data_IF_691185169045
#
_entry.id   IF_691185169045
#
_cell.length_a   1.000
_cell.length_b   1.000
_cell.length_c   1.000
_cell.angle_alpha   90.00
_cell.angle_beta   90.00
_cell.angle_gamma   90.00
#
_symmetry.space_group_name_H-M   'P 1'
#
loop_
_entity.id
_entity.type
_entity.pdbx_description
1 polymer ?
#
# COMPACT_ATOMS: atom_id res chain seq x y z
N UNK A 1 4.79 -8.99 6.06
CA UNK A 1 5.09 -9.99 5.30
C UNK A 1 6.33 -10.48 4.61
N UNK A 2 7.53 -9.12 4.51
CA UNK A 2 8.76 -9.49 4.10
C UNK A 2 9.08 -10.17 4.83
N UNK A 3 9.42 -10.13 6.38
CA UNK A 3 9.80 -10.56 7.64
C UNK A 3 9.58 -11.93 7.47
N UNK A 4 8.30 -12.31 7.51
CA UNK A 4 8.02 -13.98 6.93
C UNK A 4 8.07 -14.52 6.13
N UNK A 5 8.18 -14.33 4.82
CA UNK A 5 8.70 -14.70 3.53
C UNK A 5 10.58 -14.61 3.31
N UNK A 6 11.06 -13.52 4.00
CA UNK A 6 12.41 -13.77 4.07
C UNK A 6 12.98 -14.73 4.28
N UNK A 7 12.92 -15.74 4.85
CA UNK A 7 13.91 -17.02 5.38
C UNK A 7 13.29 -18.32 4.05
N UNK A 8 12.50 -17.59 3.75
CA UNK A 8 11.83 -19.74 3.04
C UNK A 8 12.55 -19.16 1.49
N UNK A 9 12.77 -20.56 1.10
CA UNK A 9 12.83 -20.86 -0.46
C UNK A 9 11.78 -21.00 -1.24
N UNK A 10 11.89 -20.68 -2.60
CA UNK A 10 10.66 -21.19 -3.45
C UNK A 10 9.50 -20.63 -2.65
N UNK A 11 9.15 -19.31 -2.14
CA UNK A 11 8.31 -18.90 -1.82
C UNK A 11 7.65 -17.39 -3.22
N UNK A 12 6.53 -17.72 -3.48
CA UNK A 12 6.24 -16.17 -4.20
C UNK A 12 4.62 -15.91 -3.48
N UNK A 13 4.50 -14.81 -3.66
CA UNK A 13 2.96 -13.87 -3.14
C UNK A 13 2.43 -12.82 -4.48
N UNK A 14 0.91 -13.51 -4.55
CA UNK A 14 0.13 -12.54 -5.64
C UNK A 14 -0.17 -11.56 -4.79
N UNK A 15 -0.03 -10.47 -4.94
CA UNK A 15 -0.97 -9.46 -4.68
C UNK A 15 -1.96 -8.57 -5.85
N UNK A 16 -3.35 -8.67 -5.14
CA UNK A 16 -4.70 -8.88 -5.86
C UNK A 16 -5.43 -7.57 -5.10
N UNK A 17 -4.77 -6.76 -4.76
CA UNK A 17 -5.50 -5.69 -3.90
C UNK A 17 -6.51 -4.74 -5.38
N UNK A 18 -5.62 -5.02 -6.38
CA UNK A 18 -6.76 -4.67 -7.46
C UNK A 18 -7.42 -4.97 -8.04
N UNK A 19 -7.72 -6.62 -7.87
CA UNK A 19 -8.44 -7.64 -7.98
C UNK A 19 -9.57 -7.58 -7.17
N UNK A 20 -9.62 -7.28 -5.82
CA UNK A 20 -10.90 -7.51 -4.79
C UNK A 20 -11.99 -6.78 -5.17
N UNK A 21 -13.03 -6.85 -4.28
CA UNK A 21 -14.58 -6.29 -4.32
C UNK A 21 -14.46 -6.13 -2.58
N UNK A 22 -15.29 -5.18 -2.56
CA UNK A 22 -15.14 -4.71 -1.12
C UNK A 22 -17.03 -5.17 -0.68
N UNK A 23 -17.55 -5.64 -1.19
CA UNK A 23 -19.15 -6.10 -0.76
C UNK A 23 -19.08 -7.93 -1.14
N UNK A 24 -17.74 -8.76 -2.00
CA UNK A 24 -18.10 -9.96 -2.12
C UNK A 24 -16.22 -9.95 -2.15
N UNK A 25 -16.21 -11.62 -1.28
CA UNK A 25 -14.88 -11.75 -0.63
C UNK A 25 -14.18 -12.82 -1.59
N UNK A 26 -15.59 -12.87 -2.49
CA UNK A 26 -14.98 -14.12 -3.91
C UNK A 26 -14.90 -13.12 -5.02
N UNK A 27 -13.94 -12.56 -4.89
CA UNK A 27 -13.36 -11.58 -6.16
C UNK A 27 -13.96 -12.38 -7.47
N UNK A 28 -14.35 -11.81 -8.51
CA UNK A 28 -14.61 -12.57 -9.80
C UNK A 28 -13.72 -12.65 -10.77
N UNK A 29 -12.17 -11.69 -10.73
CA UNK A 29 -11.14 -11.69 -11.52
C UNK A 29 -10.14 -12.69 -11.07
N UNK A 30 -10.29 -14.40 -11.51
CA UNK A 30 -9.60 -15.25 -11.16
C UNK A 30 -8.65 -15.36 -11.85
N UNK A 31 -8.38 -14.51 -13.13
CA UNK A 31 -7.10 -14.39 -14.30
C UNK A 31 -6.01 -13.55 -13.80
N UNK A 32 -6.36 -12.59 -12.74
CA UNK A 32 -4.80 -11.67 -12.05
C UNK A 32 -4.51 -12.76 -11.38
N UNK A 33 -4.77 -13.26 -10.21
CA UNK A 33 -3.75 -14.60 -9.25
C UNK A 33 -3.26 -15.39 -9.94
N UNK A 34 -3.95 -15.99 -11.06
CA UNK A 34 -3.19 -16.94 -11.17
C UNK A 34 -1.85 -16.42 -12.48
N UNK A 35 -2.44 -15.78 -13.19
CA UNK A 35 -1.15 -14.99 -14.12
C UNK A 35 0.01 -14.07 -12.82
N UNK A 36 0.11 -13.88 -11.82
CA UNK A 36 0.72 -13.39 -10.92
C UNK A 36 1.43 -14.53 -10.30
N UNK A 37 0.76 -15.39 -9.84
CA UNK A 37 1.63 -16.86 -9.56
C UNK A 37 2.16 -17.62 -10.68
N UNK A 38 1.87 -17.90 -11.91
CA UNK A 38 2.69 -17.92 -13.06
C UNK A 38 4.05 -17.42 -12.82
N UNK A 39 3.99 -16.16 -13.05
CA UNK A 39 4.81 -14.76 -13.07
C UNK A 39 6.06 -15.49 -12.15
N UNK A 40 5.85 -15.46 -10.68
CA UNK A 40 6.57 -15.92 -9.68
C UNK A 40 7.19 -17.18 -10.16
N UNK A 41 6.45 -18.27 -10.56
CA UNK A 41 7.06 -19.41 -10.75
C UNK A 41 8.28 -19.44 -12.51
N UNK A 42 7.85 -18.42 -13.10
CA UNK A 42 8.32 -18.45 -14.42
C UNK A 42 9.83 -18.00 -14.19
N UNK A 43 9.68 -16.38 -13.14
CA UNK A 43 11.01 -15.72 -12.86
C UNK A 43 11.81 -17.03 -12.06
N UNK A 44 11.01 -17.74 -10.92
CA UNK A 44 12.12 -18.08 -9.62
C UNK A 44 12.31 -19.32 -9.97
N UNK A 45 11.56 -19.52 -10.97
CA UNK A 45 12.18 -21.98 -10.82
C UNK A 45 12.22 -21.84 -11.91
N UNK A 46 11.92 -21.26 -13.14
CA UNK A 46 12.16 -21.59 -14.56
C UNK A 46 13.20 -20.53 -15.36
N UNK A 47 13.38 -19.37 -14.25
CA UNK A 47 14.67 -18.52 -14.51
C UNK A 47 14.27 -17.30 -16.22
N UNK A 48 13.24 -17.22 -16.36
CA UNK A 48 12.51 -16.23 -16.91
C UNK A 48 12.91 -14.93 -16.93
N UNK A 49 13.34 -13.74 -17.55
CA UNK A 49 14.03 -12.59 -17.45
C UNK A 49 12.23 -11.55 -17.23
N UNK A 50 11.34 -11.97 -16.70
CA UNK A 50 10.31 -11.19 -16.75
C UNK A 50 10.17 -10.67 -15.09
N UNK A 51 9.06 -9.59 -14.89
CA UNK A 51 8.90 -8.85 -14.00
C UNK A 51 7.62 -9.51 -13.33
N UNK A 52 8.08 -9.66 -11.99
CA UNK A 52 7.13 -10.79 -11.03
C UNK A 52 6.28 -10.31 -10.18
N UNK A 53 7.15 -8.99 -10.19
CA UNK A 53 5.92 -8.19 -8.76
C UNK A 53 6.08 -7.46 -8.79
N UNK A 54 4.91 -6.31 -8.06
CA UNK A 54 4.37 -4.95 -8.28
C UNK A 54 5.77 -4.64 -6.83
N UNK A 55 5.23 -3.31 -6.58
CA UNK A 55 5.95 -2.35 -6.56
C UNK A 55 6.56 -3.05 -4.47
N UNK A 56 7.99 -3.13 -3.92
CA UNK A 56 7.70 -3.65 -2.80
C UNK A 56 8.42 -2.26 -1.39
N UNK A 57 8.27 -2.09 -0.83
CA UNK A 57 8.50 -1.39 0.40
C UNK A 57 10.64 -1.64 0.41
N UNK A 58 10.80 -0.48 0.38
CA UNK A 58 12.73 -1.02 0.87
C UNK A 58 13.15 -0.32 1.76
N UNK A 59 12.83 1.16 1.66
CA UNK A 59 13.62 1.82 2.51
C UNK A 59 12.74 3.27 2.72
N UNK A 60 12.73 3.91 3.90
CA UNK A 60 12.34 4.83 4.49
C UNK A 60 13.49 5.92 5.22
N UNK A 61 13.14 6.91 4.60
CA UNK A 61 14.27 8.10 4.65
C UNK A 61 12.79 9.56 4.94
N UNK A 62 13.17 9.72 6.59
CA UNK A 62 12.59 10.64 7.46
C UNK A 62 13.35 12.47 7.08
N UNK A 63 12.89 13.07 6.17
CA UNK A 63 13.32 14.54 6.21
C UNK A 63 12.35 15.82 6.83
N UNK A 64 12.12 15.87 7.76
CA UNK A 64 11.51 17.19 8.15
C UNK A 64 9.97 16.63 8.24
N UNK A 65 9.08 17.12 8.09
CA UNK A 65 7.55 17.22 8.02
C UNK A 65 7.25 15.64 6.45
N UNK A 66 8.32 15.51 6.18
CA UNK A 66 8.11 14.60 4.97
C UNK A 66 8.79 13.27 5.31
N UNK A 67 8.07 12.38 4.61
CA UNK A 67 8.74 10.64 4.63
C UNK A 67 8.96 10.32 3.07
N UNK A 68 10.08 10.20 2.19
CA UNK A 68 10.28 9.57 1.38
C UNK A 68 10.63 8.20 1.54
N UNK A 69 9.91 7.50 0.58
CA UNK A 69 10.06 6.01 0.85
C UNK A 69 10.46 5.82 -0.91
N UNK A 70 11.67 4.70 -1.02
CA UNK A 70 12.00 3.70 -1.94
C UNK A 70 11.61 2.43 -2.33
N UNK A 71 11.45 2.27 -3.59
CA UNK A 71 10.85 0.66 -4.03
C UNK A 71 11.66 0.09 -4.58
N UNK A 72 11.36 -1.53 -4.44
CA UNK A 72 12.19 -2.23 -5.52
C UNK A 72 11.24 -2.53 -6.26
N UNK A 73 11.12 -3.63 -7.47
CA UNK A 73 10.26 -3.72 -8.46
C UNK A 73 9.84 -2.51 -9.16
N UNK A 74 10.05 -1.51 -8.95
CA UNK A 74 9.98 0.20 -9.63
C UNK A 74 10.57 0.13 -10.69
N UNK A 75 11.36 -0.35 -11.72
CA UNK A 75 12.21 -0.23 -12.77
C UNK A 75 11.25 0.53 -13.67
N UNK A 76 11.73 1.53 -14.48
CA UNK A 76 10.91 2.79 -15.33
C UNK A 76 9.81 3.24 -13.85
N UNK A 77 9.56 3.16 -13.29
CA UNK A 77 8.94 4.71 -12.20
C UNK A 77 7.35 3.99 -11.69
N UNK A 78 6.96 4.23 -10.78
CA UNK A 78 5.73 4.28 -10.29
C UNK A 78 4.82 4.75 -10.96
N UNK A 79 3.57 4.65 -11.09
CA UNK A 79 2.50 5.23 -11.50
C UNK A 79 0.89 4.82 -10.85
N UNK A 80 -0.46 5.47 -11.11
CA UNK A 80 -0.88 5.44 -10.89
C UNK A 80 -2.25 5.30 -12.01
N UNK A 81 -3.74 4.53 -12.32
CA UNK A 81 -4.06 4.23 -13.40
C UNK A 81 -5.09 5.83 -13.83
N UNK A 82 -4.75 6.37 -14.87
CA UNK A 82 -5.08 7.70 -14.95
C UNK A 82 -4.34 9.04 -14.75
N UNK A 83 -3.53 8.76 -14.23
CA UNK A 83 -3.03 9.50 -12.80
C UNK A 83 -3.60 10.19 -11.95
N UNK A 84 -4.46 9.35 -11.39
CA UNK A 84 -5.56 9.48 -10.21
C UNK A 84 -3.93 10.13 -9.27
N UNK A 85 -4.21 10.86 -8.02
CA UNK A 85 -3.46 10.96 -6.86
C UNK A 85 -4.04 9.43 -6.55
N UNK A 86 -2.50 9.49 -5.80
CA UNK A 86 -1.98 8.20 -4.79
C UNK A 86 -2.82 7.94 -3.55
N UNK A 87 -3.38 6.34 -3.51
CA UNK A 87 -4.74 6.23 -2.77
C UNK A 87 -3.73 5.56 -1.16
N UNK A 88 -4.28 5.33 -0.31
CA UNK A 88 -3.94 4.24 0.57
C UNK A 88 -3.03 4.57 1.54
N UNK A 89 -2.17 5.48 1.84
CA UNK A 89 -0.83 5.68 2.14
C UNK A 89 -1.71 6.74 3.92
N UNK A 90 -0.71 6.15 4.92
CA UNK A 90 -1.65 6.67 6.35
C UNK A 90 0.23 6.75 7.04
N UNK A 91 0.40 7.38 7.49
CA UNK A 91 1.48 8.02 8.20
C UNK A 91 0.81 8.69 9.46
N UNK A 92 1.90 8.74 10.85
CA UNK A 92 1.74 8.95 12.33
C UNK A 92 2.42 9.25 12.76
N UNK A 93 3.18 9.95 13.89
CA UNK A 93 3.96 10.53 14.60
C UNK A 93 4.05 9.38 15.63
N UNK A 94 5.08 9.77 17.16
CA UNK A 94 5.19 8.55 17.85
C UNK A 94 3.99 8.37 18.77
N UNK A 95 2.94 8.95 18.68
CA UNK A 95 1.68 9.06 19.16
C UNK A 95 1.06 7.45 18.44
N UNK A 96 1.24 6.94 17.54
CA UNK A 96 0.91 6.31 16.45
C UNK A 96 -0.67 6.73 15.92
N UNK A 97 -0.98 7.62 16.06
CA UNK A 97 -2.10 7.92 15.56
C UNK A 97 -1.70 8.37 14.13
N UNK A 98 -2.23 7.23 13.14
CA UNK A 98 -2.15 7.45 11.94
C UNK A 98 -3.35 8.25 11.00
N UNK A 99 -2.57 9.22 9.95
CA UNK A 99 -4.01 9.98 9.20
C UNK A 99 -3.35 9.71 7.95
N UNK A 100 -3.78 9.97 6.71
CA UNK A 100 -3.87 10.08 5.53
C UNK A 100 -2.84 11.10 5.59
N UNK A 101 -2.00 10.60 4.37
CA UNK A 101 -1.17 11.47 3.60
C UNK A 101 -1.12 12.07 2.30
N UNK A 102 -0.94 12.85 1.83
CA UNK A 102 -0.70 13.33 0.52
C UNK A 102 0.59 12.59 -0.08
N UNK A 103 0.63 12.04 -1.05
CA UNK A 103 1.86 10.85 -1.71
C UNK A 103 2.25 11.84 -3.50
N UNK A 104 3.43 12.57 -3.62
CA UNK A 104 4.11 12.45 -4.52
C UNK A 104 4.68 11.68 -5.31
N UNK A 105 4.36 11.03 -6.56
CA UNK A 105 5.47 10.10 -7.26
C UNK A 105 6.26 11.04 -7.68
N UNK A 106 7.93 10.51 -7.56
CA UNK A 106 9.23 10.46 -8.08
C UNK A 106 10.17 9.56 -8.25
N UNK A 107 9.74 9.22 -9.67
CA UNK A 107 9.73 7.88 -9.98
C UNK A 107 9.80 6.92 -9.58
N UNK A 108 10.53 6.04 -8.91
CA UNK A 108 10.79 5.13 -8.18
C UNK A 108 10.40 5.35 -6.18
N UNK A 109 10.62 6.93 -6.39
CA UNK A 109 10.28 6.72 -5.00
C UNK A 109 8.80 7.38 -4.77
N UNK A 110 8.18 7.81 -3.25
CA UNK A 110 7.32 8.61 -2.61
C UNK A 110 7.71 9.44 -1.99
N UNK A 111 7.81 10.52 -1.83
CA UNK A 111 7.32 11.20 -1.00
C UNK A 111 5.96 11.48 -0.53
N UNK A 112 5.73 11.35 1.35
CA UNK A 112 4.67 11.61 1.80
C UNK A 112 4.49 12.47 2.69
N UNK A 113 3.43 13.32 2.99
CA UNK A 113 3.58 14.44 4.26
C UNK A 113 1.66 14.76 4.40
N UNK A 114 1.73 15.39 5.37
CA UNK A 114 0.17 15.28 6.32
C UNK A 114 0.26 16.48 6.71
N UNK A 115 -1.05 17.39 6.92
CA UNK A 115 -0.86 18.46 7.56
C UNK A 115 -1.24 18.41 9.22
N UNK A 116 -2.09 16.77 9.26
CA UNK A 116 -2.08 16.13 11.02
C UNK A 116 -0.62 16.04 11.41
N UNK A 117 0.28 15.45 10.64
CA UNK A 117 1.65 14.91 11.27
C UNK A 117 2.68 16.08 10.97
N UNK A 118 3.38 16.56 12.15
CA UNK A 118 4.43 17.44 12.03
C UNK A 118 5.69 16.55 11.89
N UNK A 119 5.35 15.34 13.03
CA UNK A 119 6.90 14.59 12.80
C UNK A 119 6.65 13.33 12.44
N UNK A 120 6.42 12.71 10.91
CA UNK A 120 6.17 11.31 10.75
C UNK A 120 7.70 10.42 11.61
N UNK A 121 6.59 9.47 11.51
CA UNK A 121 7.84 8.58 11.87
C UNK A 121 7.55 7.04 11.47
N UNK A 122 6.00 7.08 11.02
CA UNK A 122 5.61 5.52 10.68
C UNK A 122 5.26 5.73 9.70
N UNK A 123 5.01 4.60 8.47
CA UNK A 123 4.23 4.68 7.10
C UNK A 123 2.85 3.07 7.05
N UNK A 124 1.91 3.42 6.90
CA UNK A 124 1.07 2.34 6.50
C UNK A 124 0.74 2.36 4.90
N UNK A 125 0.54 1.41 4.26
CA UNK A 125 -0.03 1.21 2.90
C UNK A 125 -0.83 0.31 2.81
N UNK A 126 -2.29 0.23 2.54
CA UNK A 126 -2.93 -0.83 2.01
C UNK A 126 -3.34 -1.61 3.13
N UNK A 127 -3.15 -0.71 4.87
CA UNK A 127 -3.23 -1.75 5.84
C UNK A 127 -4.24 -1.42 6.93
N UNK A 128 -5.25 -2.98 6.27
CA UNK A 128 -6.49 -2.50 7.00
C UNK A 128 -6.98 -3.83 6.32
N UNK A 129 -8.74 -3.86 6.56
CA UNK A 129 -9.58 -4.63 5.80
C UNK A 129 -10.02 -4.69 4.69
N UNK A 130 -10.33 -2.78 4.19
CA UNK A 130 -10.48 -2.97 3.19
C UNK A 130 -9.50 -1.11 2.44
N UNK A 131 -9.01 -1.35 1.61
CA UNK A 131 -8.46 -0.22 1.35
C UNK A 131 -8.30 0.26 -0.53
N UNK A 132 -9.05 0.87 -0.82
CA UNK A 132 -8.95 1.86 -2.07
C UNK A 132 -7.10 2.17 -2.07
N UNK A 133 -6.43 1.33 -2.79
CA UNK A 133 -4.73 1.29 -3.10
C UNK A 133 -5.03 1.66 -4.84
N UNK A 134 -3.99 2.07 -5.45
CA UNK A 134 -4.21 2.44 -6.75
C UNK A 134 -2.30 2.38 -6.96
N UNK A 135 -1.32 2.03 -6.58
CA UNK A 135 0.25 2.55 -6.50
C UNK A 135 0.65 0.89 -7.39
N UNK A 136 1.26 1.34 -8.49
CA UNK A 136 1.59 0.46 -9.48
C UNK A 136 3.18 0.32 -10.04
N UNK A 137 3.87 -0.50 -10.66
CA UNK A 137 4.60 -0.07 -11.58
C UNK A 137 4.51 -0.34 -13.20
N UNK A 138 5.20 0.14 -13.79
CA UNK A 138 5.30 0.59 -14.87
C UNK A 138 4.40 -1.12 -16.08
N UNK A 139 5.13 -2.04 -15.22
CA UNK A 139 4.34 -3.59 -15.54
C UNK A 139 2.60 -3.92 -15.26
N UNK A 140 2.31 -2.72 -14.54
CA UNK A 140 0.83 -3.10 -14.43
C UNK A 140 0.52 -3.99 -12.96
N UNK A 141 1.67 -4.14 -12.33
CA UNK A 141 1.81 -5.19 -10.81
C UNK A 141 1.92 -4.00 -9.88
N UNK A 142 0.33 -4.35 -9.01
CA UNK A 142 -0.17 -3.07 -8.07
C UNK A 142 1.15 -3.38 -6.85
N UNK A 143 1.60 -2.36 -6.59
CA UNK A 143 2.55 -2.44 -4.99
C UNK A 143 1.65 -3.26 -3.54
N UNK A 144 2.64 -3.75 -2.87
CA UNK A 144 2.81 -5.10 -1.83
C UNK A 144 2.05 -3.81 -0.53
N UNK A 145 0.88 -4.14 0.01
CA UNK A 145 0.76 -3.89 1.29
C UNK A 145 1.71 -4.28 2.43
N UNK A 146 2.45 -2.80 3.22
CA UNK A 146 3.04 -2.76 4.46
C UNK A 146 3.11 -1.78 5.55
N UNK A 147 3.42 -1.58 6.32
CA UNK A 147 3.42 -1.25 7.78
C UNK A 147 5.30 -1.24 7.61
N UNK A 148 5.55 0.29 8.58
CA UNK A 148 6.89 0.28 8.93
C UNK A 148 7.23 0.23 10.45
N UNK A 149 6.15 0.46 11.16
CA UNK A 149 5.54 0.11 12.32
C UNK A 149 5.94 -1.17 13.15
N UNK A 150 5.65 -0.79 14.61
CA UNK A 150 5.87 -2.08 15.41
C UNK A 150 5.19 -1.79 16.14
N UNK A 151 3.77 -0.77 16.29
CA UNK A 151 3.14 -0.62 17.17
C UNK A 151 2.27 -1.76 16.97
N UNK A 152 1.42 -1.29 18.83
CA UNK A 152 0.52 -2.96 18.84
C UNK A 152 -0.91 -2.54 18.19
N UNK A 153 -1.15 -3.75 17.64
CA UNK A 153 -2.30 -4.32 16.63
C UNK A 153 -3.57 -3.34 16.98
N UNK A 154 -3.65 -3.14 18.75
CA UNK A 154 -4.71 -2.25 18.95
C UNK A 154 -4.80 -1.03 18.94
N UNK A 155 -3.64 -0.19 18.22
CA UNK A 155 -3.94 1.14 17.89
C UNK A 155 -4.02 1.29 16.37
N UNK A 156 -4.72 0.03 15.67
CA UNK A 156 -5.24 0.14 14.54
C UNK A 156 -6.58 0.38 14.73
N UNK A 157 -7.58 0.30 15.84
CA UNK A 157 -8.63 0.54 16.35
C UNK A 157 -9.06 1.81 16.39
N UNK A 158 -7.84 2.77 17.15
CA UNK A 158 -7.72 3.99 17.51
C UNK A 158 -7.22 5.28 16.17
N UNK A 159 -7.21 4.43 15.00
CA UNK A 159 -7.37 4.95 13.57
C UNK A 159 -8.34 6.21 13.22
N UNK A 160 -9.60 6.24 13.96
CA UNK A 160 -10.60 7.11 13.82
C UNK A 160 -11.48 7.40 15.22
N UNK A 161 -11.60 8.23 16.01
CA UNK A 161 -13.25 8.34 16.11
C UNK A 161 -13.82 8.74 15.43
N UNK A 162 -15.14 8.70 15.47
CA UNK A 162 -15.91 8.94 14.26
C UNK A 162 -16.31 10.47 13.90
N UNK A 163 -15.71 11.47 14.85
CA UNK A 163 -15.56 12.75 14.90
C UNK A 163 -14.80 13.13 14.19
N UNK A 164 -13.21 12.54 14.08
CA UNK A 164 -12.22 12.90 12.73
C UNK A 164 -12.00 12.62 11.78
N UNK A 165 -12.99 11.66 11.60
CA UNK A 165 -13.32 11.23 10.02
C UNK A 165 -14.27 12.07 9.41
N UNK A 166 -15.02 13.17 10.07
CA UNK A 166 -15.39 14.06 9.30
C UNK A 166 -14.39 15.34 8.89
N UNK A 167 -13.31 15.37 9.27
CA UNK A 167 -12.10 16.32 9.19
C UNK A 167 -11.26 16.49 7.87
N UNK A 168 -11.91 14.86 7.41
CA UNK A 168 -10.84 14.98 6.18
C UNK A 168 -11.91 15.27 4.74
N UNK A 169 -10.43 15.65 4.09
CA UNK A 169 -11.90 15.68 2.17
C UNK A 169 -12.48 14.89 2.00
N UNK A 170 -13.05 15.43 1.39
CA UNK A 170 -14.83 13.69 0.69
C UNK A 170 -13.65 13.00 0.01
N UNK A 171 -12.82 12.92 -0.73
CA UNK A 171 -12.05 12.21 -1.27
C UNK A 171 -11.28 10.91 -0.87
N UNK A 172 -11.22 10.75 0.77
CA UNK A 172 -10.99 10.41 1.88
C UNK A 172 -12.19 9.34 2.85
N UNK A 173 -12.90 10.52 2.65
CA UNK A 173 -14.33 9.53 2.87
C UNK A 173 -15.51 8.84 1.93
N UNK A 174 -15.25 7.38 1.94
CA UNK A 174 -16.21 6.55 1.40
C UNK A 174 -16.47 7.05 0.02
N UNK A 175 -16.62 5.91 -0.75
CA UNK A 175 -16.80 5.47 -1.90
C UNK A 175 -18.31 5.18 -1.59
N UNK A 176 -19.29 5.50 -2.14
CA UNK A 176 -20.52 5.45 -2.03
C UNK A 176 -21.34 5.97 -0.93
N UNK A 177 -20.97 6.94 0.22
CA UNK A 177 -21.42 6.85 1.03
C UNK A 177 -22.00 5.80 2.34
N UNK A 178 -20.59 4.80 2.06
CA UNK A 178 -20.78 4.15 3.30
C UNK A 178 -19.73 3.97 4.05
N UNK A 179 -19.82 3.71 5.45
CA UNK A 179 -18.59 3.94 5.99
C UNK A 179 -17.47 3.09 6.15
N UNK A 180 -16.39 3.41 5.82
CA UNK A 180 -15.46 2.74 6.25
C UNK A 180 -15.44 1.76 7.64
N UNK A 181 -15.98 0.71 7.74
CA UNK A 181 -15.82 -0.41 9.11
C UNK A 181 -14.83 -0.83 9.30
N UNK A 182 -13.70 -0.34 9.84
CA UNK A 182 -12.71 -0.86 10.34
C UNK A 182 -13.04 -2.17 11.45
N UNK A 183 -13.08 -3.06 10.91
CA UNK A 183 -13.55 -4.05 11.56
C UNK A 183 -11.97 -5.21 11.72
#
# INVERSE_FOLDING_TARGET
>A
LKTWLSGLENIGMAVVTDAADSTDIHPRNKVAPGERLAAWALAKQYGKKIVYSGPLYKSMKVNGREITLDFEFAEGGLQTPGNEPVKGFFIAGNDARFFPADAVINGNSITLSSTYVSAPVAVRYGYGTFFRVNLFNKAGLPAVPFRTDTFAPDTYYRLFADSEIRRFPEAWQLDHGKRLYFG
#
